data_IF_262163333921
#
_entry.id   IF_262163333921
#
_cell.length_a   1.000
_cell.length_b   1.000
_cell.length_c   1.000
_cell.angle_alpha   90.00
_cell.angle_beta   90.00
_cell.angle_gamma   90.00
#
_symmetry.space_group_name_H-M   'P 1'
#
loop_
_entity.id
_entity.type
_entity.pdbx_description
1 polymer ?
#
# COMPACT_ATOMS: atom_id res chain seq x y z
N UNK A 1 24.91 20.99 15.08
CA UNK A 1 24.43 19.82 14.42
C UNK A 1 23.48 18.74 14.68
N UNK A 2 22.71 18.96 14.26
CA UNK A 2 21.30 17.64 14.84
C UNK A 2 20.74 16.80 13.36
N UNK A 3 21.64 16.47 12.31
CA UNK A 3 21.21 15.35 11.26
C UNK A 3 21.69 14.19 11.77
N UNK A 4 22.29 13.66 12.34
CA UNK A 4 22.83 12.05 12.31
C UNK A 4 21.64 10.77 13.23
N UNK A 5 20.50 11.86 13.74
CA UNK A 5 19.97 10.51 15.06
C UNK A 5 18.65 10.25 13.99
N UNK A 6 17.65 10.83 13.34
CA UNK A 6 16.78 11.16 12.73
C UNK A 6 16.57 9.97 11.30
N UNK A 7 17.95 9.87 10.91
CA UNK A 7 18.28 8.92 9.53
C UNK A 7 18.37 7.55 9.99
N UNK A 8 19.16 7.73 10.98
CA UNK A 8 19.47 6.06 11.61
C UNK A 8 18.64 5.25 11.85
N UNK A 9 17.24 5.69 12.55
CA UNK A 9 16.00 5.57 12.73
C UNK A 9 15.33 4.63 11.91
N UNK A 10 14.94 5.65 10.66
CA UNK A 10 14.59 5.19 9.53
C UNK A 10 15.16 4.20 8.94
N UNK A 11 16.38 4.24 8.56
CA UNK A 11 17.11 3.26 7.99
C UNK A 11 17.20 2.23 8.40
N UNK A 12 16.89 1.96 9.89
CA UNK A 12 17.28 0.79 10.57
C UNK A 12 15.59 0.23 10.34
N UNK A 13 14.67 0.90 10.62
CA UNK A 13 13.55 0.27 10.17
C UNK A 13 12.77 0.06 8.93
N UNK A 14 13.51 0.21 8.10
CA UNK A 14 13.33 -0.11 6.90
C UNK A 14 14.17 -1.35 6.26
N UNK A 15 15.23 -1.34 7.00
CA UNK A 15 16.17 -2.57 6.80
C UNK A 15 14.97 -3.82 7.50
N UNK A 16 14.83 -3.76 8.69
CA UNK A 16 13.62 -4.37 9.38
C UNK A 16 12.65 -4.97 8.61
N UNK A 17 12.24 -3.57 8.06
CA UNK A 17 11.00 -4.27 7.01
C UNK A 17 11.23 -4.55 6.04
N UNK A 18 12.32 -4.64 5.19
CA UNK A 18 12.66 -5.19 4.07
C UNK A 18 13.00 -6.62 4.59
N UNK A 19 13.90 -7.23 5.74
CA UNK A 19 13.80 -8.29 5.86
C UNK A 19 12.64 -9.20 6.07
N UNK A 20 11.78 -8.54 6.67
CA UNK A 20 10.01 -8.84 6.79
C UNK A 20 9.24 -9.31 5.92
N UNK A 21 9.58 -8.20 4.79
CA UNK A 21 8.91 -8.20 3.74
C UNK A 21 9.49 -9.49 2.35
N UNK A 22 10.60 -9.57 2.69
CA UNK A 22 11.47 -10.71 1.73
C UNK A 22 11.30 -12.04 2.24
N UNK A 23 10.91 -12.55 3.64
CA UNK A 23 10.48 -13.51 4.37
C UNK A 23 9.34 -13.71 3.94
N UNK A 24 8.10 -13.13 4.21
CA UNK A 24 6.99 -13.21 4.23
C UNK A 24 6.49 -13.09 2.02
N UNK A 25 7.18 -12.63 1.38
CA UNK A 25 7.66 -12.66 0.29
C UNK A 25 7.94 -14.35 -0.38
N UNK A 26 8.46 -14.83 0.19
CA UNK A 26 8.84 -16.27 0.11
C UNK A 26 7.89 -17.23 0.50
N UNK A 27 7.75 -17.06 2.04
CA UNK A 27 6.08 -17.83 2.59
C UNK A 27 5.36 -17.69 1.23
N UNK A 28 4.50 -16.14 0.79
CA UNK A 28 4.18 -16.29 -0.14
C UNK A 28 3.90 -17.08 -1.51
N UNK A 29 4.96 -16.98 -1.91
CA UNK A 29 5.57 -17.89 -3.51
C UNK A 29 5.17 -19.21 -2.76
N UNK A 30 5.90 -20.28 -1.62
CA UNK A 30 5.34 -21.36 -1.46
C UNK A 30 4.07 -21.87 -1.23
N UNK A 31 3.17 -20.48 -0.94
CA UNK A 31 1.59 -20.84 -0.89
C UNK A 31 0.98 -20.91 -2.06
N UNK A 32 1.83 -20.00 -3.24
CA UNK A 32 1.04 -20.08 -4.35
C UNK A 32 1.71 -21.68 -4.59
N UNK A 33 2.75 -22.05 -4.65
CA UNK A 33 2.86 -23.31 -5.21
C UNK A 33 1.75 -24.34 -4.63
N UNK A 34 1.87 -24.46 -3.43
CA UNK A 34 0.32 -25.31 -2.90
C UNK A 34 -1.06 -24.88 -3.29
N UNK A 35 -1.26 -23.79 -4.04
CA UNK A 35 -2.14 -23.32 -4.44
C UNK A 35 -2.64 -24.02 -5.93
N UNK A 36 -1.58 -23.83 -6.45
CA UNK A 36 -1.09 -24.49 -7.96
C UNK A 36 -1.40 -26.29 -7.47
N UNK A 37 -0.68 -27.21 -6.87
CA UNK A 37 -0.97 -28.22 -6.62
C UNK A 37 -2.52 -28.42 -5.64
N UNK A 38 -2.81 -27.70 -5.09
CA UNK A 38 -4.31 -28.18 -4.45
C UNK A 38 -5.04 -27.92 -5.81
N UNK A 39 -5.07 -27.00 -6.71
CA UNK A 39 -5.88 -26.91 -7.88
C UNK A 39 -5.66 -28.31 -8.57
N UNK A 40 -4.75 -28.50 -8.79
CA UNK A 40 -4.52 -30.12 -9.94
C UNK A 40 -5.34 -31.18 -8.86
N UNK A 41 -4.70 -31.31 -7.89
CA UNK A 41 -5.24 -32.64 -7.12
C UNK A 41 -6.89 -32.35 -6.80
N UNK A 42 -7.59 -31.30 -6.65
CA UNK A 42 -9.10 -30.92 -6.83
C UNK A 42 -9.40 -31.19 -8.25
N UNK A 43 -9.12 -30.93 -9.15
CA UNK A 43 -9.30 -31.20 -10.44
C UNK A 43 -9.15 -32.46 -11.33
N UNK A 44 -8.24 -33.66 -10.16
CA UNK A 44 -8.05 -34.69 -11.12
C UNK A 44 -9.06 -35.92 -9.68
N UNK A 45 -9.53 -35.23 -8.57
CA UNK A 45 -10.29 -36.04 -7.87
C UNK A 45 -11.06 -36.97 -7.87
N UNK A 46 -11.27 -38.44 -7.76
CA UNK A 46 -12.59 -38.99 -7.59
C UNK A 46 -12.91 -39.74 -6.59
N UNK A 47 -11.82 -39.08 -5.04
CA UNK A 47 -13.03 -39.62 -3.98
C UNK A 47 -14.01 -38.99 -3.11
N UNK A 48 -14.11 -39.36 -2.09
CA UNK A 48 -15.29 -38.86 -0.99
C UNK A 48 -15.75 -37.39 -1.31
N UNK A 49 -16.91 -37.34 -1.60
CA UNK A 49 -17.59 -35.86 -1.12
C UNK A 49 -16.93 -34.82 -0.30
N UNK A 50 -16.83 -35.31 1.09
CA UNK A 50 -16.38 -35.13 2.39
C UNK A 50 -14.57 -34.66 1.94
N UNK A 51 -13.88 -35.46 1.74
CA UNK A 51 -12.47 -34.85 1.66
C UNK A 51 -12.22 -33.66 0.49
N UNK A 52 -13.44 -33.71 -0.45
CA UNK A 52 -13.00 -32.83 -1.89
C UNK A 52 -13.52 -31.59 -1.08
N UNK A 53 -14.57 -31.59 -0.04
CA UNK A 53 -15.51 -30.66 0.50
C UNK A 53 -14.13 -29.59 1.62
N UNK A 54 -13.40 -30.49 2.10
CA UNK A 54 -12.07 -30.56 3.28
C UNK A 54 -11.42 -29.26 1.97
N UNK A 55 -10.55 -30.40 1.32
CA UNK A 55 -9.54 -29.79 0.03
C UNK A 55 -9.93 -28.24 -0.44
N UNK A 56 -11.11 -28.18 -1.01
CA UNK A 56 -11.74 -27.12 -1.33
C UNK A 56 -11.98 -25.92 -0.32
N UNK A 57 -11.92 -25.92 0.58
CA UNK A 57 -12.21 -24.92 2.18
C UNK A 57 -10.67 -24.49 1.91
N UNK A 58 -9.48 -25.68 2.01
CA UNK A 58 -8.20 -25.51 2.63
C UNK A 58 -7.90 -24.55 1.05
N UNK A 59 -8.12 -24.64 -0.11
CA UNK A 59 -7.92 -24.02 -1.29
C UNK A 59 -8.34 -22.43 -1.07
N UNK A 60 -9.41 -22.36 -0.25
CA UNK A 60 -10.22 -21.14 -0.45
C UNK A 60 -9.30 -20.09 0.20
N UNK A 61 -9.19 -20.93 1.94
CA UNK A 61 -8.54 -19.88 2.58
C UNK A 61 -6.83 -19.61 2.28
N UNK A 62 -6.22 -20.32 1.70
CA UNK A 62 -5.11 -20.04 0.98
C UNK A 62 -5.28 -18.77 0.06
N UNK A 63 -6.13 -18.91 -0.50
CA UNK A 63 -6.30 -18.02 -1.98
C UNK A 63 -6.57 -16.55 -1.30
N UNK A 64 -7.72 -16.68 -0.24
CA UNK A 64 -8.11 -15.28 0.39
C UNK A 64 -6.68 -14.55 1.51
N UNK A 65 -6.04 -15.64 1.71
CA UNK A 65 -4.67 -15.34 2.73
C UNK A 65 -3.22 -14.80 1.54
N UNK A 66 -3.38 -15.62 0.89
CA UNK A 66 -2.43 -14.93 -0.78
C UNK A 66 -2.88 -13.29 -0.95
N UNK A 67 -4.56 -13.48 -1.35
CA UNK A 67 -4.98 -11.88 -2.19
C UNK A 67 -4.32 -11.03 -0.82
N UNK A 68 -4.88 -11.38 0.48
CA UNK A 68 -4.48 -9.88 1.41
C UNK A 68 -3.43 -9.72 1.63
N UNK A 69 -2.76 -10.62 1.48
CA UNK A 69 -1.21 -10.50 1.43
C UNK A 69 -0.84 -9.14 0.38
N UNK A 70 -0.88 -9.66 -0.95
CA UNK A 70 -0.45 -8.86 -1.77
C UNK A 70 -0.84 -7.30 -1.93
N UNK A 71 -2.50 -7.64 -1.41
CA UNK A 71 -2.65 -6.11 -1.39
C UNK A 71 -2.26 -5.25 0.21
N UNK A 72 -1.92 -5.53 0.89
CA UNK A 72 -1.18 -4.99 2.18
C UNK A 72 0.18 -4.76 1.72
N UNK A 73 0.75 -5.80 0.65
CA UNK A 73 2.17 -5.84 0.84
C UNK A 73 2.20 -4.64 -0.37
N UNK A 74 1.13 -4.64 -1.59
CA UNK A 74 0.93 -3.27 -2.12
C UNK A 74 1.12 -1.74 -1.63
N UNK A 75 0.23 -2.27 -0.79
CA UNK A 75 -0.03 -0.51 0.27
C UNK A 75 1.10 -0.31 0.81
N UNK A 76 2.14 -1.00 1.48
CA UNK A 76 3.23 -0.94 1.97
C UNK A 76 4.52 0.00 0.79
N UNK A 77 4.27 -1.22 -0.04
CA UNK A 77 5.42 -0.32 -1.64
C UNK A 77 5.01 0.78 -2.12
N UNK A 78 3.27 1.18 -2.16
CA UNK A 78 2.88 2.51 -2.62
C UNK A 78 3.40 3.38 -1.56
N UNK A 79 3.11 3.26 -0.56
CA UNK A 79 3.37 4.23 0.48
C UNK A 79 4.96 4.45 0.63
N UNK A 80 5.72 3.35 0.30
CA UNK A 80 6.96 3.88 0.84
C UNK A 80 7.74 4.45 -0.72
N UNK A 81 7.59 4.40 -1.88
CA UNK A 81 7.63 4.89 -2.83
C UNK A 81 7.35 6.31 -3.18
N UNK A 82 5.93 6.30 -2.60
CA UNK A 82 5.28 8.17 -2.70
C UNK A 82 5.56 8.89 -1.72
N UNK A 83 6.14 8.52 -0.39
CA UNK A 83 7.39 8.89 0.33
C UNK A 83 8.40 9.07 -0.02
N UNK A 84 9.38 9.09 -1.17
CA UNK A 84 10.68 8.94 -1.56
C UNK A 84 11.86 8.12 -0.44
N UNK A 85 10.75 7.03 0.40
CA UNK A 85 11.58 6.06 1.26
C UNK A 85 12.16 5.06 0.82
N UNK A 86 12.21 4.88 -0.48
CA UNK A 86 12.93 3.86 -1.45
C UNK A 86 12.55 4.22 -3.11
N UNK A 87 13.86 3.91 -3.29
CA UNK A 87 13.52 4.11 -4.96
C UNK A 87 13.12 3.09 -5.95
N UNK A 88 12.40 3.57 -6.62
CA UNK A 88 12.11 2.49 -7.92
C UNK A 88 13.89 2.69 -8.83
N UNK A 89 14.52 1.11 -9.21
CA UNK A 89 15.61 1.00 -10.30
C UNK A 89 15.43 0.93 -11.66
N UNK A 90 13.92 0.92 -12.05
CA UNK A 90 13.39 1.04 -13.17
C UNK A 90 12.61 -0.34 -13.37
N UNK A 91 11.91 -0.59 -14.03
CA UNK A 91 10.57 -1.62 -14.72
C UNK A 91 10.44 -2.90 -15.67
N UNK A 92 10.38 -3.67 -15.32
CA UNK A 92 10.08 -5.23 -16.74
C UNK A 92 8.74 -5.06 -17.05
N UNK A 93 8.22 -5.30 -18.11
CA UNK A 93 7.13 -5.78 -18.86
C UNK A 93 6.72 -7.12 -18.49
N UNK A 94 5.65 -7.93 -17.68
CA UNK A 94 5.49 -9.29 -18.00
C UNK A 94 3.94 -9.06 -18.27
N UNK A 95 3.73 -10.16 -19.24
CA UNK A 95 2.50 -10.22 -19.97
C UNK A 95 1.76 -8.49 -20.05
N UNK A 96 0.35 -8.53 -19.55
CA UNK A 96 -0.28 -6.93 -19.68
C UNK A 96 0.06 -6.32 -18.22
N UNK A 97 1.10 -6.70 -17.56
CA UNK A 97 1.21 -6.28 -15.90
C UNK A 97 2.85 -5.22 -16.34
N UNK A 98 2.84 -4.01 -15.78
CA UNK A 98 4.30 -3.31 -15.70
C UNK A 98 4.75 -3.46 -13.72
N UNK A 99 6.26 -4.18 -13.98
CA UNK A 99 6.92 -4.60 -12.72
C UNK A 99 7.59 -3.84 -12.60
N UNK A 100 7.54 -2.73 -11.22
CA UNK A 100 8.76 -1.82 -10.85
C UNK A 100 9.63 -2.90 -10.08
N UNK A 101 11.03 -2.46 -10.19
CA UNK A 101 12.18 -3.12 -9.37
C UNK A 101 12.14 -2.51 -7.92
N UNK A 102 11.74 -2.62 -6.71
CA UNK A 102 11.77 -1.21 -5.51
C UNK A 102 13.37 -2.38 -4.82
N UNK A 103 14.69 -1.50 -4.47
CA UNK A 103 15.37 -1.86 -3.54
C UNK A 103 15.17 -1.08 -2.21
N UNK A 104 15.15 -2.47 -1.42
CA UNK A 104 15.07 -2.00 0.03
C UNK A 104 16.14 -2.82 1.00
N UNK A 105 17.35 -2.07 1.35
CA UNK A 105 18.29 -2.59 2.02
C UNK A 105 19.17 -3.35 0.54
N UNK A 106 19.11 -4.64 1.46
CA UNK A 106 19.96 -6.18 0.17
C UNK A 106 19.34 -6.72 -0.50
N UNK A 107 17.73 -6.37 -0.30
CA UNK A 107 16.77 -7.03 -1.01
C UNK A 107 15.83 -6.23 -2.59
N UNK A 108 15.68 -6.85 -3.58
CA UNK A 108 14.86 -6.33 -4.47
C UNK A 108 14.20 -7.20 -4.81
N UNK A 109 12.33 -6.07 -4.87
CA UNK A 109 11.31 -6.78 -4.94
C UNK A 109 10.45 -6.10 -6.38
N UNK A 110 9.65 -6.90 -6.81
CA UNK A 110 8.72 -6.39 -7.41
C UNK A 110 7.70 -6.31 -6.98
N UNK A 111 7.07 -4.93 -8.10
CA UNK A 111 5.57 -4.67 -7.36
C UNK A 111 4.77 -4.31 -8.92
N UNK A 112 3.47 -4.50 -8.77
CA UNK A 112 3.32 -4.03 -9.77
C UNK A 112 2.72 -2.19 -9.97
N UNK A 113 3.09 -1.49 -10.99
CA UNK A 113 3.16 -0.23 -10.70
C UNK A 113 2.64 0.58 -12.10
N UNK A 114 1.87 1.34 -12.20
CA UNK A 114 0.92 2.14 -13.40
C UNK A 114 2.04 2.83 -14.14
N UNK A 115 1.25 2.97 -15.62
CA UNK A 115 1.86 4.12 -16.28
C UNK A 115 2.43 5.34 -16.02
N UNK A 116 1.68 5.96 -15.15
CA UNK A 116 1.62 7.55 -14.09
C UNK A 116 2.69 7.16 -13.11
N UNK A 117 3.31 6.16 -12.60
CA UNK A 117 4.33 6.12 -11.90
C UNK A 117 5.86 5.55 -12.97
N UNK A 118 5.85 4.91 -14.21
CA UNK A 118 6.64 5.42 -14.29
C UNK A 118 7.30 6.11 -15.37
N UNK A 119 6.11 7.10 -15.71
CA UNK A 119 6.01 8.88 -16.32
C UNK A 119 7.22 9.47 -15.24
N UNK A 120 6.54 9.72 -14.43
CA UNK A 120 6.66 10.56 -13.34
C UNK A 120 7.76 10.25 -12.65
N UNK A 121 8.72 9.01 -12.46
CA UNK A 121 9.97 8.96 -12.07
C UNK A 121 10.92 8.60 -13.41
N UNK A 122 10.68 8.91 -14.47
CA UNK A 122 10.87 8.75 -16.05
C UNK A 122 11.81 7.35 -15.95
N UNK A 123 11.39 6.06 -15.28
CA UNK A 123 11.66 4.75 -15.33
C UNK A 123 12.11 4.21 -17.07
N UNK A 124 13.22 3.68 -16.42
CA UNK A 124 14.04 2.73 -17.85
C UNK A 124 13.23 1.45 -17.59
N UNK A 125 13.32 0.51 -18.84
CA UNK A 125 13.22 -0.45 -18.83
C UNK A 125 14.00 -1.11 -18.88
N UNK A 126 13.99 -2.57 -17.67
CA UNK A 126 15.33 -3.13 -17.25
C UNK A 126 15.74 -4.23 -17.96
N UNK A 127 14.70 -5.07 -18.84
CA UNK A 127 14.52 -6.12 -19.37
C UNK A 127 13.35 -6.86 -19.65
N UNK A 128 13.72 -7.65 -19.99
CA UNK A 128 12.24 -8.20 -20.90
C UNK A 128 11.57 -9.66 -20.00
N UNK A 129 12.42 -9.92 -18.17
CA UNK A 129 11.56 -11.40 -17.85
C UNK A 129 12.00 -10.68 -16.22
N UNK A 130 10.83 -11.55 -15.77
CA UNK A 130 11.33 -11.23 -13.91
C UNK A 130 12.87 -12.14 -13.09
N UNK A 131 13.71 -11.80 -12.96
CA UNK A 131 14.35 -12.78 -12.57
C UNK A 131 14.06 -13.92 -11.49
N UNK A 132 14.29 -15.03 -11.48
CA UNK A 132 13.62 -16.31 -10.63
C UNK A 132 13.81 -15.57 -8.83
N UNK A 133 12.80 -16.10 -8.50
CA UNK A 133 13.01 -15.83 -6.83
C UNK A 133 13.17 -16.86 -6.41
N UNK A 134 15.03 -17.10 -5.71
CA UNK A 134 15.41 -18.46 -5.63
C UNK A 134 14.64 -18.67 -4.23
N UNK A 135 14.11 -20.15 -3.80
CA UNK A 135 13.36 -20.12 -2.97
C UNK A 135 14.14 -20.84 -1.65
N UNK A 136 14.30 -20.14 -0.83
CA UNK A 136 14.89 -20.96 0.45
C UNK A 136 14.31 -21.80 1.41
N UNK A 137 14.64 -22.54 2.37
CA UNK A 137 14.13 -23.44 2.80
C UNK A 137 13.48 -22.68 4.42
N UNK A 138 12.66 -23.22 4.96
CA UNK A 138 12.17 -22.74 6.29
C UNK A 138 13.07 -22.33 7.48
N UNK A 139 14.42 -23.28 7.36
CA UNK A 139 15.30 -23.30 8.19
C UNK A 139 16.27 -21.98 7.82
N UNK A 140 16.60 -21.64 6.64
CA UNK A 140 16.91 -20.49 6.26
C UNK A 140 16.33 -19.02 6.63
N UNK A 141 15.26 -19.05 6.32
CA UNK A 141 14.11 -18.26 6.34
C UNK A 141 14.30 -17.98 7.83
N UNK A 142 14.01 -18.08 8.64
CA UNK A 142 14.27 -18.63 10.20
C UNK A 142 15.60 -17.79 10.85
N UNK A 143 16.60 -18.30 9.86
CA UNK A 143 18.04 -17.41 10.61
C UNK A 143 17.57 -15.88 9.55
N UNK A 144 17.26 -15.66 8.54
CA UNK A 144 16.85 -14.41 8.01
C UNK A 144 15.97 -13.31 9.45
N UNK A 145 15.11 -14.05 9.34
CA UNK A 145 14.18 -13.18 11.00
C UNK A 145 12.83 -13.92 10.79
N UNK A 146 12.64 -14.67 12.26
CA UNK A 146 11.99 -15.79 12.71
C UNK A 146 10.18 -15.03 12.20
N UNK A 147 9.27 -16.48 11.63
CA UNK A 147 8.00 -15.68 11.17
C UNK A 147 7.59 -14.94 11.97
N UNK A 148 7.13 -15.27 12.75
CA UNK A 148 6.27 -14.38 13.70
C UNK A 148 7.18 -13.32 13.71
N UNK A 149 8.10 -12.93 14.32
CA UNK A 149 8.61 -11.67 14.10
C UNK A 149 8.24 -10.79 12.62
N UNK A 150 8.77 -11.13 11.45
CA UNK A 150 8.11 -11.17 10.08
C UNK A 150 6.67 -10.57 10.27
N UNK A 151 5.78 -11.49 10.70
CA UNK A 151 4.44 -10.65 11.00
C UNK A 151 4.48 -9.98 11.66
N UNK A 152 4.69 -9.79 12.77
CA UNK A 152 4.89 -8.60 13.92
C UNK A 152 5.09 -7.48 12.87
N UNK A 153 6.31 -7.04 12.49
CA UNK A 153 7.10 -6.21 11.66
C UNK A 153 6.05 -5.62 10.68
N UNK A 154 5.65 -6.29 10.02
CA UNK A 154 4.45 -6.27 8.92
C UNK A 154 3.48 -5.50 9.23
N UNK A 155 2.39 -6.15 10.21
CA UNK A 155 1.36 -5.69 10.65
C UNK A 155 1.55 -4.17 11.09
N UNK A 156 3.31 -4.09 11.93
CA UNK A 156 2.89 -2.56 12.80
C UNK A 156 3.21 -1.59 11.71
N UNK A 157 4.24 -2.31 10.28
CA UNK A 157 4.40 -0.69 9.50
C UNK A 157 2.85 -0.42 8.60
N UNK A 158 2.47 -1.52 8.37
CA UNK A 158 1.35 -1.45 7.98
C UNK A 158 -0.02 -0.23 8.71
N UNK A 159 0.03 -0.75 9.85
CA UNK A 159 -0.95 0.14 10.87
C UNK A 159 -0.23 1.45 11.10
N UNK A 160 1.06 1.56 11.53
CA UNK A 160 1.65 3.10 11.09
C UNK A 160 1.79 3.53 9.64
N UNK A 161 1.80 3.01 8.73
CA UNK A 161 1.62 3.80 7.37
C UNK A 161 -0.31 4.00 7.50
N UNK A 162 -1.11 2.98 7.65
CA UNK A 162 -2.43 3.82 7.31
C UNK A 162 -2.88 4.97 8.42
N UNK A 163 -2.18 5.11 9.45
CA UNK A 163 -2.55 6.20 10.24
C UNK A 163 -1.51 7.43 9.85
N UNK A 164 -0.75 6.71 9.16
CA UNK A 164 0.06 8.28 8.66
C UNK A 164 -0.60 8.48 7.50
N UNK A 165 -1.14 8.12 6.54
CA UNK A 165 -2.45 8.45 5.10
C UNK A 165 -3.37 8.76 5.95
N UNK A 166 -4.20 8.65 7.06
CA UNK A 166 -5.67 9.11 7.48
C UNK A 166 -4.97 10.17 8.14
N UNK A 167 -3.50 10.66 8.24
CA UNK A 167 -3.63 12.13 9.41
C UNK A 167 -3.27 12.96 8.54
N UNK A 168 -2.84 12.58 7.28
CA UNK A 168 -2.04 13.31 6.22
C UNK A 168 -3.45 13.72 5.16
N UNK A 169 -4.42 12.94 5.17
CA UNK A 169 -6.16 13.61 4.59
C UNK A 169 -6.65 14.29 5.62
N UNK A 170 -6.65 13.85 6.69
CA UNK A 170 -7.30 14.84 7.68
C UNK A 170 -6.57 16.46 7.83
N UNK A 171 -5.05 16.21 7.36
CA UNK A 171 -4.67 17.69 7.14
C UNK A 171 -5.31 18.46 5.66
N UNK A 172 -5.61 17.68 4.77
CA UNK A 172 -5.71 18.15 3.40
C UNK A 172 -6.95 18.33 3.27
N UNK A 173 -8.36 17.79 3.97
CA UNK A 173 -9.40 18.15 4.39
C UNK A 173 -9.58 19.53 5.33
N UNK A 174 -8.68 19.48 6.26
CA UNK A 174 -8.83 21.09 6.87
C UNK A 174 -8.31 21.71 5.84
N UNK A 175 -7.30 22.13 4.98
CA UNK A 175 -7.13 22.96 3.83
C UNK A 175 -8.24 23.22 3.07
N UNK A 176 -8.87 22.43 2.41
CA UNK A 176 -10.11 22.56 1.48
C UNK A 176 -10.91 22.88 2.28
N UNK A 177 -10.90 23.50 3.41
CA UNK A 177 -11.92 23.93 4.29
C UNK A 177 -11.87 25.37 4.92
N UNK A 178 -10.67 26.00 4.27
CA UNK A 178 -10.49 27.15 4.46
C UNK A 178 -11.59 27.87 3.18
N UNK A 179 -13.09 27.77 3.18
CA UNK A 179 -13.86 28.55 2.78
C UNK A 179 -13.49 29.73 3.31
N UNK A 180 -13.21 30.80 2.57
CA UNK A 180 -12.96 32.15 2.88
C UNK A 180 -13.84 32.66 3.52
N UNK A 181 -13.50 32.97 4.66
CA UNK A 181 -14.27 33.32 5.85
C UNK A 181 -15.15 34.38 5.25
N UNK A 182 -16.19 33.84 5.99
CA UNK A 182 -17.50 34.69 5.63
C UNK A 182 -17.57 36.61 6.05
N UNK A 183 -17.14 37.43 4.97
CA UNK A 183 -17.25 38.58 5.63
C UNK A 183 -18.34 39.11 6.01
N UNK A 184 -18.21 39.70 7.65
CA UNK A 184 -18.98 40.44 8.12
C UNK A 184 -19.28 42.00 7.68
N UNK A 185 -20.43 42.12 6.93
CA UNK A 185 -20.40 43.20 6.61
C UNK A 185 -21.03 44.17 7.42
N UNK A 186 -21.55 44.02 8.57
CA UNK A 186 -22.20 44.83 9.87
C UNK A 186 -22.75 44.10 10.57
N UNK A 187 -22.67 45.04 11.99
CA UNK A 187 -23.18 43.92 13.23
C UNK A 187 -24.24 45.34 13.84
N UNK A 188 -25.23 45.14 13.70
CA UNK A 188 -26.51 45.72 14.71
C UNK A 188 -26.84 45.30 15.70
N UNK A 189 -26.90 46.09 16.79
CA UNK A 189 -27.65 45.49 18.11
C UNK A 189 -29.27 45.84 18.17
N UNK A 190 -29.97 45.07 17.69
CA UNK A 190 -31.50 44.96 18.24
C UNK A 190 -31.62 45.90 19.45
N UNK A 191 -32.76 46.17 19.70
CA UNK A 191 -33.87 47.26 20.75
C UNK A 191 -33.75 46.04 21.93
N UNK A 192 -33.52 44.55 22.03
CA UNK A 192 -33.64 43.72 23.07
C UNK A 192 -32.83 42.88 23.72
N UNK A 193 -31.51 43.81 22.77
CA UNK A 193 -30.02 43.68 22.88
C UNK A 193 -29.08 42.35 22.58
N UNK A 194 -29.95 41.87 21.40
CA UNK A 194 -29.60 40.92 20.24
C UNK A 194 -28.62 41.17 19.35
N UNK A 195 -27.40 40.79 19.08
CA UNK A 195 -26.61 40.84 18.00
C UNK A 195 -26.83 40.06 16.90
N UNK A 196 -27.46 41.07 15.98
CA UNK A 196 -27.73 40.66 14.72
C UNK A 196 -26.19 40.88 13.49
N UNK A 197 -25.91 39.63 12.86
CA UNK A 197 -24.59 39.91 12.16
C UNK A 197 -25.53 39.57 10.49
N UNK A 198 -25.18 40.55 9.92
CA UNK A 198 -25.15 39.98 8.51
C UNK A 198 -23.81 39.21 7.78
N UNK A 199 -24.15 38.48 7.23
CA UNK A 199 -23.17 37.86 6.48
C UNK A 199 -23.29 37.62 4.90
N UNK A 200 -21.97 37.60 4.43
CA UNK A 200 -22.39 37.21 2.67
C UNK A 200 -21.81 36.58 2.20
N UNK A 201 -22.70 35.36 2.52
CA UNK A 201 -21.96 34.31 1.79
C UNK A 201 -21.83 34.08 -0.14
N UNK A 202 -20.18 33.68 -0.17
CA UNK A 202 -20.30 33.31 -1.44
C UNK A 202 -20.80 32.45 -1.67
N UNK A 203 -21.89 31.97 -2.39
CA UNK A 203 -22.33 30.60 -3.08
C UNK A 203 -21.04 30.39 -4.02
N UNK A 204 -20.14 29.15 -4.33
CA UNK A 204 -19.60 28.51 -4.81
C UNK A 204 -20.54 27.80 -6.05
N UNK A 205 -21.15 28.36 -6.69
CA UNK A 205 -22.04 27.65 -7.83
C UNK A 205 -22.00 28.90 -8.82
N UNK A 206 -21.18 28.11 -10.34
CA UNK A 206 -22.06 28.40 -11.25
C UNK A 206 -22.90 28.33 -11.29
N UNK A 207 -24.18 30.00 -11.63
CA UNK A 207 -25.32 29.87 -12.26
C UNK A 207 -24.90 29.54 -14.01
N UNK A 208 -25.56 28.47 -14.39
CA UNK A 208 -25.28 28.31 -15.99
C UNK A 208 -26.52 29.86 -16.30
N UNK A 209 -26.10 30.46 -17.02
CA UNK A 209 -26.88 31.47 -18.20
C UNK A 209 -27.48 31.08 -19.08
N UNK A 210 -28.81 30.58 -18.55
CA UNK A 210 -29.53 30.37 -19.96
C UNK A 210 -29.44 31.31 -20.98
N UNK A 211 -28.75 31.62 -21.96
CA UNK A 211 -29.10 32.19 -23.11
C UNK A 211 -30.23 31.66 -23.36
N UNK A 212 -31.65 32.69 -23.55
CA UNK A 212 -32.12 32.87 -24.75
C UNK A 212 -32.98 34.04 -24.23
#
# INVERSE_FOLDING_TARGET
MNKGKKNSSIEKNLKNLSKALFVLSQIANQRKNEILRLKEVISSYTASDEELNALKLKLKQLTKKQQFFHAERTEIFRFLIYSKLVNLKGFNVLGAFNYGVVQMGDHHFYVIINKKLIEKFQLNKIGEGLKEFESLSEEELNIILPLREAEKIFKQSLAKIRSTIKKANKVKSKKSTNAQSDQILSKSLSSNGSIVVIKKRKFSGAVPTNKN
#
